data_IF_809501299718
#
_entry.id   IF_809501299718
#
_cell.length_a   1.000
_cell.length_b   1.000
_cell.length_c   1.000
_cell.angle_alpha   90.00
_cell.angle_beta   90.00
_cell.angle_gamma   90.00
#
_symmetry.space_group_name_H-M   'P 1'
#
loop_
_entity.id
_entity.type
_entity.pdbx_description
1 polymer ?
#
# COMPACT_ATOMS: atom_id res chain seq x y z
N UNK A 1 36.38 26.58 12.04
CA UNK A 1 36.99 25.88 13.12
C UNK A 1 36.19 26.03 14.82
N UNK A 2 35.04 25.28 14.77
CA UNK A 2 34.73 24.52 16.00
C UNK A 2 34.33 23.42 16.15
N UNK A 3 35.14 22.47 17.04
CA UNK A 3 34.94 21.56 17.70
C UNK A 3 33.74 20.64 18.36
N UNK A 4 33.07 20.34 18.27
CA UNK A 4 32.05 19.60 19.46
C UNK A 4 33.14 18.06 19.92
N UNK A 5 33.14 18.34 21.25
CA UNK A 5 33.21 16.96 21.57
C UNK A 5 31.86 16.24 21.98
N UNK A 6 32.46 15.00 21.56
CA UNK A 6 31.60 14.11 22.15
C UNK A 6 31.66 13.86 23.23
N UNK A 7 30.45 13.73 24.35
CA UNK A 7 30.98 13.62 25.82
C UNK A 7 30.52 11.85 25.98
N UNK A 8 31.55 10.89 26.39
CA UNK A 8 31.36 9.52 26.52
C UNK A 8 30.60 9.86 27.69
N UNK A 9 28.88 8.82 27.87
CA UNK A 9 28.08 8.51 28.85
C UNK A 9 28.73 7.00 29.32
N UNK A 10 29.80 7.26 30.02
CA UNK A 10 30.41 6.21 30.73
C UNK A 10 30.00 6.13 32.69
N UNK A 11 29.33 5.13 32.92
CA UNK A 11 29.18 4.65 34.21
C UNK A 11 27.65 4.73 34.48
N UNK A 12 27.16 3.12 34.53
CA UNK A 12 25.87 2.44 35.04
C UNK A 12 27.29 2.03 35.67
N UNK A 13 27.94 1.65 36.43
CA UNK A 13 27.79 0.55 37.50
C UNK A 13 26.81 0.12 37.78
N UNK A 14 25.98 -1.11 37.47
CA UNK A 14 25.82 -1.68 38.40
C UNK A 14 25.95 -2.39 39.70
N UNK A 15 26.30 -1.95 40.58
CA UNK A 15 26.73 -2.74 41.87
C UNK A 15 25.86 -3.51 41.93
N UNK A 16 26.63 -4.57 42.10
CA UNK A 16 25.47 -6.08 42.44
C UNK A 16 25.69 -6.21 43.77
N UNK A 17 24.07 -6.57 44.18
CA UNK A 17 23.99 -6.58 45.43
C UNK A 17 24.74 -7.56 46.20
N UNK A 18 24.76 -7.33 47.42
CA UNK A 18 25.56 -8.49 47.82
C UNK A 18 24.85 -9.55 48.88
N UNK A 19 25.34 -10.60 48.64
CA UNK A 19 25.04 -11.73 49.14
C UNK A 19 24.14 -11.84 50.51
N UNK A 20 23.00 -11.95 50.72
CA UNK A 20 21.98 -12.60 51.77
C UNK A 20 21.79 -14.22 52.11
N UNK A 21 22.26 -14.58 53.30
CA UNK A 21 22.23 -15.81 53.55
C UNK A 21 20.83 -16.49 53.51
N UNK A 22 19.84 -15.96 53.25
CA UNK A 22 18.58 -16.18 53.33
C UNK A 22 17.82 -16.80 52.37
N UNK A 23 18.59 -17.25 51.08
CA UNK A 23 18.10 -17.55 49.85
C UNK A 23 16.78 -17.19 48.75
N UNK A 24 16.34 -15.87 50.05
CA UNK A 24 14.97 -15.55 49.19
C UNK A 24 14.86 -14.64 47.59
N UNK A 25 16.42 -14.03 47.87
CA UNK A 25 16.34 -13.03 46.76
C UNK A 25 16.83 -13.62 45.73
N UNK A 26 17.25 -14.84 45.48
CA UNK A 26 17.49 -15.80 44.12
C UNK A 26 16.25 -16.29 43.28
N UNK A 27 14.74 -16.08 44.23
CA UNK A 27 14.05 -16.43 43.61
C UNK A 27 13.21 -15.29 43.16
N UNK A 28 13.78 -14.17 43.32
CA UNK A 28 12.74 -12.67 43.15
C UNK A 28 13.77 -12.52 41.84
N UNK A 29 15.13 -12.65 42.38
CA UNK A 29 15.65 -12.33 40.87
C UNK A 29 15.60 -13.41 39.63
N UNK A 30 15.22 -14.23 39.40
CA UNK A 30 14.91 -15.87 38.20
C UNK A 30 13.20 -14.87 38.18
N UNK A 31 12.48 -14.88 39.11
CA UNK A 31 11.05 -14.22 38.45
C UNK A 31 11.12 -12.81 38.06
N UNK A 32 12.10 -12.06 38.34
CA UNK A 32 12.45 -11.09 37.40
C UNK A 32 12.86 -11.21 35.91
N UNK A 33 14.05 -11.80 35.89
CA UNK A 33 14.49 -12.42 34.81
C UNK A 33 13.32 -13.04 33.64
N UNK A 34 12.64 -13.98 34.39
CA UNK A 34 11.71 -14.78 33.64
C UNK A 34 10.71 -14.04 32.90
N UNK A 35 10.11 -13.10 33.58
CA UNK A 35 9.26 -12.18 33.02
C UNK A 35 10.08 -11.22 32.37
N UNK A 36 11.27 -10.81 32.23
CA UNK A 36 11.70 -9.52 30.97
C UNK A 36 12.45 -11.04 29.88
N UNK A 37 11.85 -12.23 30.47
CA UNK A 37 12.65 -13.21 29.03
C UNK A 37 10.52 -13.30 28.25
N UNK A 38 9.99 -13.24 28.83
CA UNK A 38 8.66 -13.88 28.40
C UNK A 38 7.82 -12.29 27.59
N UNK A 39 8.17 -11.10 28.24
CA UNK A 39 8.32 -9.72 27.06
C UNK A 39 8.68 -10.09 26.17
N UNK A 40 9.99 -10.66 25.56
CA UNK A 40 10.90 -10.51 24.39
C UNK A 40 9.96 -11.35 23.40
N UNK A 41 9.51 -12.12 23.56
CA UNK A 41 8.73 -13.45 23.06
C UNK A 41 7.15 -12.41 22.53
N UNK A 42 6.62 -11.78 22.79
CA UNK A 42 5.14 -11.36 22.41
C UNK A 42 5.96 -9.94 20.93
N UNK A 43 6.77 -9.62 20.41
CA UNK A 43 6.94 -9.96 18.89
C UNK A 43 6.23 -10.20 18.19
N UNK A 44 5.28 -10.10 17.67
CA UNK A 44 3.98 -10.64 16.99
C UNK A 44 4.69 -10.54 15.20
N UNK A 45 5.13 -11.84 15.23
CA UNK A 45 5.89 -12.22 13.85
C UNK A 45 4.26 -11.78 12.86
N UNK A 46 4.34 -10.27 12.09
CA UNK A 46 3.87 -10.08 11.56
C UNK A 46 3.85 -10.73 10.21
N UNK A 47 2.83 -11.38 10.16
CA UNK A 47 2.05 -12.62 8.71
C UNK A 47 2.98 -12.23 7.86
N UNK A 48 3.34 -12.90 7.45
CA UNK A 48 4.67 -12.33 6.06
C UNK A 48 3.19 -12.08 4.36
N UNK A 49 2.89 -10.57 4.43
CA UNK A 49 1.83 -10.61 3.27
C UNK A 49 1.80 -11.54 2.43
N UNK A 50 1.16 -12.24 2.57
CA UNK A 50 0.72 -13.16 1.30
C UNK A 50 0.30 -12.82 0.14
N UNK A 51 1.05 -13.24 -1.66
CA UNK A 51 -0.35 -12.01 -2.53
C UNK A 51 -1.69 -12.45 -2.63
N UNK A 52 -2.56 -11.51 -2.81
CA UNK A 52 -3.49 -11.86 -2.53
C UNK A 52 -4.16 -12.28 -4.15
N UNK A 53 -5.03 -12.79 -3.95
CA UNK A 53 -5.97 -13.36 -5.02
C UNK A 53 -7.62 -13.00 -5.40
N UNK A 54 -8.23 -13.15 -6.65
CA UNK A 54 -9.34 -12.68 -6.43
C UNK A 54 -9.97 -13.62 -5.23
N UNK A 55 -10.97 -13.31 -4.50
CA UNK A 55 -12.26 -13.55 -3.64
C UNK A 55 -10.89 -12.76 -2.28
N UNK A 56 -10.18 -13.07 -1.96
CA UNK A 56 -8.99 -12.14 -1.01
C UNK A 56 -10.10 -11.02 -0.31
N UNK A 57 -9.48 -10.80 0.75
CA UNK A 57 -9.67 -9.47 1.06
C UNK A 57 -8.51 -8.54 1.36
N UNK A 58 -8.55 -7.54 0.97
CA UNK A 58 -7.28 -6.69 1.36
C UNK A 58 -7.47 -5.64 2.69
N UNK A 59 -6.01 -6.10 3.29
CA UNK A 59 -5.91 -5.39 4.46
C UNK A 59 -6.05 -4.09 4.43
N UNK A 60 -6.26 -3.45 5.28
CA UNK A 60 -6.42 -1.74 5.60
C UNK A 60 -5.01 -1.12 5.62
N UNK A 61 -4.59 -0.78 4.00
CA UNK A 61 -3.27 -0.41 3.52
C UNK A 61 -3.28 1.45 3.88
N UNK A 62 -2.46 1.29 4.46
CA UNK A 62 -2.03 3.35 4.46
C UNK A 62 -1.21 3.70 3.02
N UNK A 63 -1.31 4.73 2.55
CA UNK A 63 -0.59 4.91 1.51
C UNK A 63 0.05 6.03 1.59
N UNK A 64 0.97 5.89 1.89
CA UNK A 64 2.19 6.85 2.79
C UNK A 64 2.32 8.03 1.87
N UNK A 65 1.98 8.36 0.70
CA UNK A 65 2.44 9.51 -0.15
C UNK A 65 1.61 9.64 -1.16
N UNK A 66 0.12 10.58 -1.01
CA UNK A 66 -0.35 10.67 -1.68
C UNK A 66 0.05 12.02 -3.02
N UNK A 67 0.02 12.23 -3.52
CA UNK A 67 0.62 13.35 -4.59
C UNK A 67 0.02 14.41 -4.93
N UNK A 68 -1.30 14.28 -5.37
CA UNK A 68 -2.02 15.24 -5.90
C UNK A 68 -3.68 15.72 -5.04
N UNK A 69 -3.65 15.21 -3.44
CA UNK A 69 -3.97 15.97 -2.33
C UNK A 69 -3.52 16.93 -1.67
N UNK A 70 -4.59 17.77 -0.64
CA UNK A 70 -3.91 18.53 0.03
C UNK A 70 -3.16 17.58 1.20
N UNK A 71 -4.03 16.42 1.47
CA UNK A 71 -3.83 15.16 2.30
C UNK A 71 -2.32 14.42 1.89
N UNK A 72 -1.09 14.26 2.79
CA UNK A 72 -0.31 13.71 2.48
C UNK A 72 -0.40 11.74 2.66
N UNK A 73 -1.15 11.47 3.33
CA UNK A 73 -1.37 10.19 3.34
C UNK A 73 -2.73 9.87 3.35
N UNK A 74 -3.37 8.88 2.91
CA UNK A 74 -5.09 8.19 2.90
C UNK A 74 -5.17 6.84 3.47
N UNK A 75 -5.90 6.25 3.94
CA UNK A 75 -5.53 4.35 3.84
C UNK A 75 -6.94 3.92 2.85
N UNK A 76 -6.77 2.68 2.65
CA UNK A 76 -7.93 1.70 1.80
C UNK A 76 -9.35 2.20 2.32
N UNK A 77 -9.46 1.88 3.82
CA UNK A 77 -10.79 2.54 4.48
C UNK A 77 -11.17 3.71 4.41
N UNK A 78 -10.34 4.58 3.87
CA UNK A 78 -11.29 6.37 3.59
C UNK A 78 -12.38 6.04 2.06
N UNK A 79 -11.92 5.12 1.83
CA UNK A 79 -12.79 4.43 0.60
C UNK A 79 -13.43 3.48 0.54
N UNK A 80 -14.03 3.14 1.90
CA UNK A 80 -15.08 2.14 2.07
C UNK A 80 -16.51 2.73 1.27
N UNK A 81 -17.44 1.58 1.32
CA UNK A 81 -18.82 1.87 0.80
C UNK A 81 -18.37 2.43 -0.92
N UNK A 82 -17.39 2.01 -1.32
CA UNK A 82 -16.92 2.39 -2.79
C UNK A 82 -16.50 1.32 -3.33
N UNK A 83 -16.58 0.90 -4.83
CA UNK A 83 -15.87 0.27 -5.50
C UNK A 83 -14.25 1.28 -5.51
N UNK A 84 -13.35 0.09 -5.84
CA UNK A 84 -11.88 0.56 -5.59
C UNK A 84 -11.36 -0.22 -7.11
N UNK A 85 -10.77 0.74 -7.84
CA UNK A 85 -10.10 0.27 -8.65
C UNK A 85 -8.45 0.89 -8.73
N UNK A 86 -7.22 -0.06 -8.42
CA UNK A 86 -6.01 -0.03 -8.29
C UNK A 86 -5.52 -0.29 -9.59
N UNK A 87 -4.80 0.90 -10.38
CA UNK A 87 -4.12 0.95 -11.18
C UNK A 87 -2.65 0.96 -10.99
N UNK A 88 -1.57 -0.10 -11.63
CA UNK A 88 -0.63 0.05 -11.31
C UNK A 88 0.44 0.57 -12.41
N UNK A 89 0.90 1.72 -12.41
CA UNK A 89 1.35 2.30 -13.56
C UNK A 89 3.25 2.81 -12.88
N UNK A 90 3.17 3.31 -13.99
CA UNK A 90 5.04 4.01 -14.33
C UNK A 90 5.08 5.24 -14.92
N UNK A 91 5.87 6.35 -14.65
CA UNK A 91 5.92 7.25 -15.94
C UNK A 91 6.83 7.01 -16.74
N UNK A 92 7.07 5.81 -16.95
CA UNK A 92 7.85 5.66 -18.39
C UNK A 92 7.23 4.31 -19.28
N UNK A 93 6.17 4.33 -18.60
CA UNK A 93 5.00 3.23 -19.14
C UNK A 93 4.21 4.01 -20.07
N UNK A 94 4.39 3.72 -21.33
CA UNK A 94 3.76 4.59 -22.57
C UNK A 94 2.07 4.42 -22.65
N UNK A 95 2.00 2.98 -22.44
CA UNK A 95 1.19 2.74 -22.37
C UNK A 95 -0.37 3.02 -20.79
N UNK A 96 0.64 3.36 -20.39
CA UNK A 96 -0.56 3.77 -18.68
C UNK A 96 -0.95 5.14 -18.75
N UNK A 97 0.46 5.86 -19.03
CA UNK A 97 0.27 7.10 -19.53
C UNK A 97 -1.29 7.11 -20.82
N UNK A 98 -1.32 6.93 -21.62
CA UNK A 98 -2.42 6.53 -22.66
C UNK A 98 -3.69 6.92 -22.54
N UNK A 99 -4.14 5.88 -21.45
CA UNK A 99 -4.98 5.67 -20.34
C UNK A 99 -5.21 6.74 -19.29
N UNK A 100 -4.95 7.79 -19.32
CA UNK A 100 -5.00 8.17 -17.87
C UNK A 100 -6.52 9.25 -18.30
N UNK A 101 -6.46 9.83 -19.26
CA UNK A 101 -7.82 10.86 -19.80
C UNK A 101 -9.27 10.35 -19.46
N UNK A 102 -8.81 8.65 -19.79
CA UNK A 102 -10.13 7.60 -19.67
C UNK A 102 -10.55 7.62 -18.54
N UNK A 103 -9.42 7.16 -17.92
CA UNK A 103 -9.41 7.18 -16.68
C UNK A 103 -10.14 7.84 -15.57
N UNK A 104 -9.29 9.70 -15.52
CA UNK A 104 -10.10 10.50 -15.29
C UNK A 104 -11.55 10.86 -15.62
N UNK A 105 -12.16 10.96 -16.66
CA UNK A 105 -13.38 10.48 -17.36
C UNK A 105 -13.97 10.01 -16.90
N UNK A 106 -13.69 8.83 -16.44
CA UNK A 106 -14.44 7.67 -16.04
C UNK A 106 -14.43 8.09 -14.06
N UNK A 107 -13.75 8.38 -13.35
CA UNK A 107 -13.19 8.69 -12.13
C UNK A 107 -14.63 9.88 -11.73
N UNK A 108 -14.11 10.51 -12.70
CA UNK A 108 -15.58 12.24 -12.59
C UNK A 108 -17.18 11.42 -12.72
N UNK A 109 -17.26 10.24 -13.70
CA UNK A 109 -18.64 10.24 -14.19
C UNK A 109 -19.22 9.54 -12.87
N UNK A 110 -18.19 8.23 -12.20
CA UNK A 110 -18.56 7.74 -11.16
C UNK A 110 -18.03 7.82 -9.85
N UNK A 111 -17.41 9.25 -9.32
CA UNK A 111 -17.10 9.47 -8.32
C UNK A 111 -17.60 9.43 -6.52
N UNK A 112 -18.76 9.05 -6.60
CA UNK A 112 -20.01 8.75 -5.64
C UNK A 112 -19.45 7.49 -5.17
N UNK A 113 -19.46 6.40 -6.22
CA UNK A 113 -19.72 5.11 -6.21
C UNK A 113 -18.33 4.26 -6.59
N UNK A 114 -17.68 4.87 -7.44
CA UNK A 114 -16.17 4.32 -7.40
C UNK A 114 -14.72 5.25 -6.79
N UNK A 115 -13.68 4.98 -6.80
CA UNK A 115 -12.53 5.41 -6.81
C UNK A 115 -11.47 4.34 -7.28
N UNK A 116 -10.86 5.22 -7.93
CA UNK A 116 -9.60 4.92 -9.01
C UNK A 116 -8.47 5.41 -8.56
N UNK A 117 -7.40 4.77 -7.73
CA UNK A 117 -6.52 5.16 -7.48
C UNK A 117 -5.13 4.69 -8.18
N UNK A 118 -4.35 5.31 -8.96
CA UNK A 118 -3.02 5.03 -9.37
C UNK A 118 -2.07 4.69 -8.15
N UNK A 119 -1.40 3.67 -8.52
CA UNK A 119 -0.02 3.74 -7.47
C UNK A 119 0.75 3.36 -7.89
N UNK A 120 1.95 3.76 -7.68
CA UNK A 120 3.17 3.96 -8.66
C UNK A 120 4.00 3.47 -7.40
N UNK A 121 4.86 2.10 -7.61
CA UNK A 121 5.70 1.06 -7.37
C UNK A 121 6.95 2.03 -7.12
N UNK A 122 7.34 3.17 -6.71
CA UNK A 122 8.56 3.69 -6.96
C UNK A 122 9.93 2.96 -6.80
N UNK A 123 9.75 1.80 -6.37
CA UNK A 123 11.28 1.14 -6.25
C UNK A 123 11.03 -0.22 -7.32
N UNK A 124 9.90 -0.07 -7.85
CA UNK A 124 9.85 -0.85 -9.16
C UNK A 124 10.23 -0.68 -10.44
N UNK A 125 9.06 0.85 -10.57
CA UNK A 125 9.71 1.69 -11.75
C UNK A 125 10.16 2.20 -11.46
N UNK A 126 11.64 2.75 -10.60
CA UNK A 126 12.54 3.64 -10.61
C UNK A 126 12.17 5.59 -10.62
N UNK A 127 10.72 5.80 -10.65
CA UNK A 127 10.58 6.72 -10.49
C UNK A 127 10.88 7.91 -9.28
N UNK A 128 10.98 8.92 -9.54
CA UNK A 128 10.75 9.72 -8.21
C UNK A 128 9.45 11.13 -7.98
N UNK A 129 9.33 10.62 -7.15
CA UNK A 129 8.25 11.59 -6.27
C UNK A 129 8.04 12.90 -7.24
N UNK A 130 9.03 13.36 -7.78
CA UNK A 130 9.22 15.10 -8.31
C UNK A 130 8.34 14.13 -9.65
N UNK A 131 8.65 13.66 -10.00
CA UNK A 131 8.67 13.51 -11.57
C UNK A 131 7.29 13.10 -12.38
N UNK A 132 6.60 11.78 -10.79
CA UNK A 132 5.18 12.00 -10.43
C UNK A 132 4.55 12.75 -10.09
N UNK A 133 4.91 13.91 -9.51
CA UNK A 133 4.23 14.93 -9.27
C UNK A 133 3.81 16.05 -10.16
N UNK A 134 5.51 16.20 -11.22
CA UNK A 134 5.56 17.25 -12.55
C UNK A 134 4.56 16.65 -13.17
N UNK A 135 4.22 15.45 -13.47
CA UNK A 135 3.30 15.00 -14.63
C UNK A 135 2.06 15.44 -13.90
N UNK A 136 0.76 14.58 -13.06
CA UNK A 136 0.09 15.37 -12.81
C UNK A 136 -0.10 17.11 -12.20
N UNK A 137 0.64 18.08 -11.90
CA UNK A 137 0.49 18.68 -10.82
C UNK A 137 0.69 20.08 -12.38
N UNK A 138 1.39 19.75 -13.26
CA UNK A 138 2.22 20.48 -14.18
C UNK A 138 1.66 20.35 -15.63
N UNK A 139 2.25 18.90 -16.29
CA UNK A 139 2.05 18.85 -17.75
C UNK A 139 0.63 18.26 -17.80
N UNK A 140 -0.10 17.43 -16.62
CA UNK A 140 -1.43 17.45 -17.21
C UNK A 140 -2.22 18.66 -17.04
N UNK A 141 -2.09 19.68 -16.03
CA UNK A 141 -2.80 20.87 -16.06
C UNK A 141 -2.66 21.71 -17.34
N UNK A 142 -0.77 21.41 -17.79
CA UNK A 142 -0.61 22.38 -19.16
C UNK A 142 -1.69 22.04 -20.51
N UNK A 143 -2.04 20.34 -20.47
CA UNK A 143 -2.54 19.76 -21.32
C UNK A 143 -4.27 20.27 -21.71
N UNK A 144 -4.78 19.95 -19.94
CA UNK A 144 -6.20 19.43 -20.06
C UNK A 144 -6.62 20.75 -19.11
N UNK A 145 -6.05 21.49 -18.46
CA UNK A 145 -6.53 22.77 -18.20
C UNK A 145 -7.48 22.28 -16.92
N UNK A 146 -7.01 21.21 -16.28
CA UNK A 146 -7.94 21.31 -15.21
C UNK A 146 -7.44 20.24 -13.93
N UNK A 147 -7.54 19.94 -12.77
CA UNK A 147 -6.87 19.01 -12.04
C UNK A 147 -7.12 17.90 -12.12
N UNK A 148 -6.07 16.39 -12.09
CA UNK A 148 -6.61 15.32 -12.12
C UNK A 148 -7.67 14.37 -11.06
N UNK A 149 -8.46 13.56 -11.77
CA UNK A 149 -9.78 13.69 -10.90
C UNK A 149 -9.06 12.26 -9.91
N UNK A 150 -8.59 11.13 -10.32
CA UNK A 150 -8.35 9.59 -10.00
C UNK A 150 -7.17 10.40 -8.58
N UNK A 151 -7.06 9.67 -7.30
CA UNK A 151 -6.00 9.51 -6.60
C UNK A 151 -4.71 9.22 -6.87
N UNK A 152 -3.95 10.07 -6.88
CA UNK A 152 -2.11 9.64 -7.45
C UNK A 152 -1.41 9.23 -5.84
N UNK A 153 -0.86 8.06 -6.09
CA UNK A 153 -0.32 7.40 -4.65
C UNK A 153 1.14 6.95 -5.08
N UNK A 154 2.29 7.33 -4.36
CA UNK A 154 3.56 6.72 -4.34
C UNK A 154 3.89 6.13 -3.54
N UNK A 155 4.12 4.35 -3.64
CA UNK A 155 4.41 3.76 -2.84
C UNK A 155 6.40 3.03 -3.16
N UNK A 156 7.00 3.86 -1.89
CA UNK A 156 8.30 3.57 -1.72
C UNK A 156 8.52 2.67 -0.63
N UNK A 157 7.50 1.84 0.02
CA UNK A 157 7.60 0.41 1.04
C UNK A 157 7.88 -0.84 -0.03
N UNK A 158 7.44 -1.21 -1.68
CA UNK A 158 7.11 -2.30 -1.81
C UNK A 158 5.58 -2.78 -1.83
N UNK A 159 5.20 -2.42 -0.45
CA UNK A 159 3.51 -3.18 0.18
C UNK A 159 3.04 -3.38 -0.98
N UNK A 160 2.11 -2.95 -2.19
CA UNK A 160 1.36 -3.21 -2.75
C UNK A 160 1.64 -4.25 -3.91
N UNK A 161 3.31 -4.37 -4.38
CA UNK A 161 4.17 -5.29 -4.92
C UNK A 161 3.71 -6.07 -4.59
N UNK A 162 4.04 -6.28 -3.05
CA UNK A 162 4.15 -7.74 -2.30
C UNK A 162 2.30 -7.95 -2.38
N UNK A 163 1.15 -7.68 -2.63
CA UNK A 163 0.11 -7.74 -2.14
C UNK A 163 -0.32 -8.29 -3.54
N UNK A 164 0.23 -7.45 -4.22
CA UNK A 164 -0.25 -7.70 -5.98
C UNK A 164 -0.07 -8.11 -6.96
N UNK A 165 1.54 -8.80 -6.64
CA UNK A 165 2.44 -9.61 -7.56
C UNK A 165 2.44 -9.24 -8.58
N UNK A 166 2.39 -8.42 -8.99
CA UNK A 166 2.88 -8.47 -10.93
C UNK A 166 3.57 -8.20 -11.90
N UNK A 167 3.83 -8.84 -12.39
CA UNK A 167 5.37 -9.00 -13.39
C UNK A 167 5.18 -7.86 -14.98
N UNK A 168 4.13 -7.34 -15.24
CA UNK A 168 4.23 -6.12 -16.18
C UNK A 168 2.80 -5.30 -15.75
N UNK A 169 3.14 -3.98 -15.95
CA UNK A 169 2.22 -2.85 -16.40
C UNK A 169 1.51 -2.39 -17.60
N UNK A 170 0.30 -1.69 -17.57
CA UNK A 170 -0.60 -1.73 -16.90
C UNK A 170 -1.14 -2.94 -15.96
N UNK A 171 -1.42 -2.32 -14.73
CA UNK A 171 -2.55 -3.92 -13.77
C UNK A 171 -3.18 -3.43 -13.11
N UNK A 172 -4.51 -4.15 -12.75
CA UNK A 172 -5.89 -3.70 -12.57
C UNK A 172 -6.23 -4.50 -11.40
N UNK A 173 -6.58 -3.99 -10.29
CA UNK A 173 -6.80 -4.48 -9.02
C UNK A 173 -8.28 -4.23 -8.97
N UNK A 174 -9.54 -4.91 -9.27
CA UNK A 174 -10.98 -4.17 -8.63
C UNK A 174 -11.41 -4.91 -7.33
N UNK A 175 -11.54 -3.96 -6.87
CA UNK A 175 -12.36 -3.69 -5.16
C UNK A 175 -13.32 -3.78 -4.83
N UNK A 176 -14.59 -4.39 -4.07
CA UNK A 176 -15.74 -4.42 -3.57
C UNK A 176 -15.62 -3.21 -2.63
N UNK A 177 -17.30 -2.71 -2.18
CA UNK A 177 -17.04 -2.14 -0.95
C UNK A 177 -16.99 -2.81 0.60
N UNK A 178 -17.02 -4.48 0.46
CA UNK A 178 -16.75 -4.85 1.40
C UNK A 178 -14.86 -5.01 1.66
N UNK A 179 -14.00 -5.03 0.43
CA UNK A 179 -12.37 -4.74 0.74
C UNK A 179 -12.03 -6.58 -0.11
N UNK A 180 -13.18 -7.05 -0.93
CA UNK A 180 -12.73 -8.09 -1.44
C UNK A 180 -12.17 -8.18 -3.09
N UNK A 181 -11.03 -8.61 -3.30
CA UNK A 181 -10.66 -8.47 -4.58
C UNK A 181 -11.55 -8.97 -6.19
N UNK A 182 -12.34 -8.16 -6.55
CA UNK A 182 -13.37 -8.78 -7.47
C UNK A 182 -12.38 -9.79 -8.87
N UNK A 183 -11.09 -8.77 -9.36
CA UNK A 183 -10.83 -9.31 -10.48
C UNK A 183 -9.38 -8.20 -10.36
N UNK A 184 -8.40 -8.90 -11.48
CA UNK A 184 -7.30 -8.80 -11.55
C UNK A 184 -7.17 -9.13 -13.13
N UNK A 185 -6.68 -7.79 -13.81
CA UNK A 185 -7.08 -7.39 -15.41
C UNK A 185 -6.08 -6.69 -15.81
N UNK A 186 -5.82 -6.83 -17.19
CA UNK A 186 -5.18 -5.49 -17.92
C UNK A 186 -6.30 -4.30 -18.35
N UNK A 187 -5.67 -3.38 -18.93
CA UNK A 187 -6.36 -1.85 -19.66
C UNK A 187 -7.64 -2.57 -20.14
N UNK A 188 -7.53 -3.38 -21.03
CA UNK A 188 -8.60 -4.13 -21.96
C UNK A 188 -10.20 -3.74 -21.03
N UNK A 189 -10.03 -4.06 -19.79
CA UNK A 189 -11.00 -4.44 -19.15
C UNK A 189 -12.16 -3.71 -18.74
N UNK A 190 -10.93 -2.26 -18.32
CA UNK A 190 -11.69 -0.91 -17.48
C UNK A 190 -12.13 -0.16 -18.13
N UNK A 191 -13.60 -0.78 -18.54
CA UNK A 191 -14.31 -0.03 -19.47
C UNK A 191 -15.19 0.51 -19.08
N UNK A 192 -16.16 1.28 -19.74
CA UNK A 192 -17.18 1.90 -18.70
C UNK A 192 -18.61 0.98 -18.65
N UNK A 193 -18.75 0.13 -19.39
CA UNK A 193 -19.67 -1.21 -19.54
C UNK A 193 -19.40 -2.00 -18.26
N UNK A 194 -18.05 -2.38 -18.09
CA UNK A 194 -17.75 -3.15 -17.08
C UNK A 194 -17.63 -2.44 -15.68
N UNK A 195 -17.53 -1.27 -15.86
CA UNK A 195 -17.73 -0.55 -14.22
C UNK A 195 -19.38 0.08 -14.17
N UNK A 196 -20.26 -0.05 -14.85
CA UNK A 196 -21.56 -0.16 -15.13
C UNK A 196 -22.20 -1.58 -14.56
N UNK A 197 -21.73 -2.26 -14.78
CA UNK A 197 -21.73 -3.84 -14.87
C UNK A 197 -21.76 -3.88 -13.24
N UNK A 198 -20.48 -4.00 -12.87
CA UNK A 198 -19.75 -3.93 -10.97
C UNK A 198 -20.51 -2.81 -10.52
N UNK A 199 -20.76 -1.49 -10.61
CA UNK A 199 -21.90 -1.33 -10.15
C UNK A 199 -23.05 -1.17 -9.50
N UNK A 200 -24.18 -1.76 -10.56
CA UNK A 200 -25.05 -2.25 -10.35
C UNK A 200 -25.37 -4.01 -9.78
N UNK A 201 -24.22 -4.40 -8.81
CA UNK A 201 -24.16 -5.68 -8.04
C UNK A 201 -24.02 -6.90 -9.00
N UNK A 202 -23.84 -6.82 -10.21
CA UNK A 202 -23.74 -7.84 -10.94
C UNK A 202 -22.31 -8.70 -11.11
N UNK A 203 -22.46 -9.88 -11.05
CA UNK A 203 -21.37 -10.73 -10.96
C UNK A 203 -20.68 -10.43 -12.41
N UNK A 204 -19.45 -9.76 -12.01
CA UNK A 204 -18.43 -9.64 -13.38
C UNK A 204 -17.47 -11.11 -13.60
N UNK A 205 -17.49 -10.98 -14.74
CA UNK A 205 -16.38 -12.20 -14.67
C UNK A 205 -15.54 -11.58 -16.47
N UNK A 206 -14.24 -11.40 -15.52
CA UNK A 206 -13.79 -10.60 -16.50
C UNK A 206 -12.28 -11.73 -16.70
N UNK A 207 -11.87 -10.94 -17.75
CA UNK A 207 -10.76 -12.02 -18.22
C UNK A 207 -9.02 -11.87 -16.85
N UNK A 208 -8.88 -12.95 -16.65
CA UNK A 208 -7.75 -12.56 -15.68
C UNK A 208 -6.32 -12.29 -16.38
N UNK A 209 -5.51 -11.53 -15.86
CA UNK A 209 -4.15 -11.06 -16.29
C UNK A 209 -3.48 -11.86 -15.91
N UNK A 210 -2.88 -12.62 -17.17
CA UNK A 210 -2.06 -13.94 -16.67
C UNK A 210 -0.98 -14.09 -16.11
N UNK A 211 -0.13 -12.89 -15.69
CA UNK A 211 0.97 -12.65 -15.06
C UNK A 211 0.73 -12.81 -13.42
N UNK A 212 -1.08 -12.76 -13.11
CA UNK A 212 -0.92 -12.78 -12.36
C UNK A 212 -0.83 -14.32 -11.15
N UNK A 213 -0.10 -14.82 -10.43
CA UNK A 213 -0.17 -15.83 -9.46
C UNK A 213 -1.83 -16.55 -9.18
N UNK A 214 -1.84 -17.60 -9.73
CA UNK A 214 -3.01 -18.37 -9.93
C UNK A 214 -3.20 -19.13 -8.29
N UNK A 215 -4.03 -19.13 -7.97
CA UNK A 215 -4.36 -19.97 -6.24
C UNK A 215 -3.78 -21.42 -6.90
N UNK A 216 -3.10 -21.82 -6.47
CA UNK A 216 -3.20 -23.00 -6.73
C UNK A 216 -3.68 -24.34 -5.76
N UNK A 217 -4.78 -24.83 -6.95
CA UNK A 217 -6.26 -25.76 -6.44
C UNK A 217 -5.54 -26.82 -5.47
N UNK A 218 -5.30 -26.68 -4.34
CA UNK A 218 -5.12 -27.97 -3.50
C UNK A 218 -6.41 -28.78 -3.92
#
# INVERSE_FOLDING_TARGET
MKHLTLKRVTGILCSLPKKNPNGRRLKETIYVAVFFLSINTLQAQQPALKPLSIGDTVPDITFQKVINSNDTTANLSDFKDKFIILDFWAVWCGACISELPRLDSLQQKYKDNLSIILVNCMRRSHDSEKKIRDLFTKNWHQVYHKDFNCLVVADSSNTFKHLFSFKVIPHYVWIDPAGVVLAITSSAEVTEANIAMMLRGKKISLPVKQDTPSKKSN
#
